data_IF_771417415964
#
_entry.id   IF_771417415964
#
_cell.length_a   1.000
_cell.length_b   1.000
_cell.length_c   1.000
_cell.angle_alpha   90.00
_cell.angle_beta   90.00
_cell.angle_gamma   90.00
#
_symmetry.space_group_name_H-M   'P 1'
#
loop_
_entity.id
_entity.type
_entity.pdbx_description
1 polymer ?
#
# COMPACT_ATOMS: atom_id res chain seq x y z
N UNK A 1 -20.98 -10.78 20.50
CA UNK A 1 -19.35 -10.06 21.10
C UNK A 1 -18.31 -10.30 19.92
N UNK A 2 -18.11 -12.14 19.27
CA UNK A 2 -17.01 -12.31 18.40
C UNK A 2 -17.26 -11.28 16.90
N UNK A 3 -18.65 -11.59 16.37
CA UNK A 3 -19.00 -10.91 15.58
C UNK A 3 -18.35 -9.41 15.37
N UNK A 4 -18.54 -8.60 16.15
CA UNK A 4 -18.20 -7.18 16.67
C UNK A 4 -16.35 -7.31 16.22
N UNK A 5 -15.87 -8.14 16.93
CA UNK A 5 -14.26 -7.84 17.03
C UNK A 5 -13.76 -8.37 15.80
N UNK A 6 -14.44 -9.43 15.24
CA UNK A 6 -14.06 -9.99 13.85
C UNK A 6 -14.24 -8.91 12.64
N UNK A 7 -15.41 -7.96 12.90
CA UNK A 7 -15.57 -7.03 11.92
C UNK A 7 -14.83 -5.97 12.03
N UNK A 8 -13.80 -5.76 13.08
CA UNK A 8 -13.08 -4.25 13.47
C UNK A 8 -11.93 -4.94 12.72
N UNK A 9 -11.42 -6.36 13.23
CA UNK A 9 -9.94 -6.77 12.65
C UNK A 9 -10.26 -6.72 10.79
N UNK A 10 -11.28 -6.91 10.47
CA UNK A 10 -11.23 -7.27 8.86
C UNK A 10 -11.29 -5.72 8.51
N UNK A 11 -11.67 -4.51 9.22
CA UNK A 11 -11.30 -3.31 8.58
C UNK A 11 -10.38 -2.56 9.02
N UNK A 12 -9.57 -3.17 10.01
CA UNK A 12 -8.28 -2.53 10.08
C UNK A 12 -7.19 -3.34 9.28
N UNK A 13 -7.65 -4.46 8.86
CA UNK A 13 -6.92 -5.45 7.59
C UNK A 13 -6.93 -4.53 6.80
N UNK A 14 -8.28 -4.12 6.12
CA UNK A 14 -8.58 -3.44 4.59
C UNK A 14 -7.67 -2.47 4.72
N UNK A 15 -7.93 -1.00 5.83
CA UNK A 15 -7.28 0.18 5.90
C UNK A 15 -5.85 0.09 5.86
N UNK A 16 -4.78 -1.09 6.55
CA UNK A 16 -3.34 -1.36 6.65
C UNK A 16 -3.11 -2.07 5.12
N UNK A 17 -4.16 -2.90 4.80
CA UNK A 17 -3.50 -3.21 3.22
C UNK A 17 -3.62 -2.43 2.28
N UNK A 18 -4.66 -1.41 2.69
CA UNK A 18 -4.33 -0.28 0.79
C UNK A 18 -3.14 0.47 1.25
N UNK A 19 -3.05 1.40 2.29
CA UNK A 19 -1.47 1.64 2.93
C UNK A 19 -0.24 1.18 2.45
N UNK A 20 -0.18 -0.28 2.86
CA UNK A 20 1.07 -0.74 2.49
C UNK A 20 0.94 -1.33 0.33
N UNK A 21 -0.20 -1.23 -0.03
CA UNK A 21 -0.29 -1.59 -1.14
C UNK A 21 0.16 -0.57 -1.79
N UNK A 22 -0.88 0.57 -1.56
CA UNK A 22 -0.37 1.96 -1.97
C UNK A 22 1.27 2.08 -1.53
N UNK A 23 2.00 2.09 -0.62
CA UNK A 23 3.25 2.43 -0.68
C UNK A 23 4.28 1.78 -1.12
N UNK A 24 3.99 0.50 -1.62
CA UNK A 24 4.92 -0.69 -2.31
C UNK A 24 4.55 -0.36 -3.78
N UNK A 25 3.21 0.53 -4.35
CA UNK A 25 2.47 0.21 -5.35
C UNK A 25 3.59 2.01 -5.88
N UNK A 26 3.97 2.97 -4.77
CA UNK A 26 4.09 4.26 -5.62
C UNK A 26 5.43 4.57 -6.29
N UNK A 27 6.64 3.79 -6.06
CA UNK A 27 7.52 3.98 -7.03
C UNK A 27 7.14 3.44 -8.42
N UNK A 28 6.07 2.64 -8.61
CA UNK A 28 6.35 1.88 -9.58
C UNK A 28 4.49 2.49 -10.55
N UNK A 29 3.98 3.48 -10.40
CA UNK A 29 3.43 4.52 -10.44
C UNK A 29 3.95 4.81 -11.66
N UNK A 30 2.82 5.32 -12.98
CA UNK A 30 2.92 5.69 -14.38
C UNK A 30 4.25 4.94 -15.17
N UNK A 31 4.39 3.60 -14.83
CA UNK A 31 5.50 2.79 -15.48
C UNK A 31 4.66 1.84 -16.24
N UNK A 32 5.06 1.74 -17.51
CA UNK A 32 4.46 0.33 -18.51
C UNK A 32 5.26 -0.85 -16.79
N UNK A 33 4.76 -2.25 -17.11
CA UNK A 33 5.45 -2.99 -16.92
C UNK A 33 6.82 -3.73 -17.22
N UNK A 34 7.21 -3.19 -18.52
CA UNK A 34 8.18 -3.83 -18.76
C UNK A 34 9.71 -2.99 -18.10
N UNK A 35 9.03 -1.66 -17.58
CA UNK A 35 10.18 -0.51 -17.29
C UNK A 35 9.92 -0.55 -15.40
N UNK A 36 9.20 -1.48 -14.80
CA UNK A 36 9.21 -1.42 -13.72
C UNK A 36 9.77 -2.58 -13.46
N UNK A 37 9.71 -4.09 -14.39
CA UNK A 37 10.49 -4.54 -14.33
C UNK A 37 12.07 -4.44 -14.85
N UNK A 38 12.50 -3.85 -15.41
CA UNK A 38 14.15 -3.22 -15.85
C UNK A 38 14.32 -2.24 -14.39
N UNK A 39 13.69 -1.33 -13.72
CA UNK A 39 13.86 -0.50 -12.40
C UNK A 39 14.03 -0.99 -11.43
N UNK A 40 13.44 -2.22 -11.19
CA UNK A 40 12.76 -2.92 -9.81
C UNK A 40 13.28 -4.47 -9.65
N UNK A 41 13.40 -5.06 -11.08
CA UNK A 41 13.41 -6.35 -10.93
C UNK A 41 12.36 -7.43 -10.51
N UNK A 42 12.60 -8.69 -10.53
CA UNK A 42 11.46 -9.70 -10.13
C UNK A 42 12.06 -10.30 -8.92
N UNK A 43 12.43 -9.36 -8.27
CA UNK A 43 12.51 -10.10 -6.72
C UNK A 43 11.47 -9.73 -5.79
N UNK A 44 11.39 -9.98 -4.38
CA UNK A 44 10.26 -9.75 -3.69
C UNK A 44 9.87 -8.48 -4.15
N UNK A 45 8.74 -7.96 -3.33
CA UNK A 45 7.97 -6.77 -3.17
C UNK A 45 8.90 -6.32 -1.86
N UNK A 46 9.16 -4.59 -1.99
CA UNK A 46 9.88 -3.72 -0.69
C UNK A 46 10.05 -2.54 -0.81
N UNK A 47 9.56 -1.53 -0.13
CA UNK A 47 9.54 -0.80 -0.31
C UNK A 47 11.13 -0.03 -1.35
N UNK A 48 10.82 1.23 -2.01
CA UNK A 48 12.24 1.26 -2.48
C UNK A 48 12.28 3.08 -2.93
N UNK A 49 11.30 3.72 -2.24
CA UNK A 49 11.56 5.20 -1.76
C UNK A 49 12.48 5.23 -0.86
N UNK A 50 12.92 6.58 -0.39
CA UNK A 50 14.54 6.50 0.56
C UNK A 50 14.12 5.92 1.82
N UNK A 51 15.25 5.75 1.46
CA UNK A 51 15.72 4.49 2.64
C UNK A 51 15.09 3.26 2.90
N UNK A 52 14.68 2.71 1.92
CA UNK A 52 13.63 1.49 2.25
C UNK A 52 12.47 1.78 3.00
N UNK A 53 12.50 2.78 3.14
CA UNK A 53 10.60 3.09 4.05
C UNK A 53 9.61 3.47 2.66
N UNK A 54 8.19 2.67 3.58
CA UNK A 54 7.31 2.95 2.85
C UNK A 54 6.45 4.55 3.27
N UNK A 55 6.77 5.18 2.03
CA UNK A 55 5.57 6.49 1.71
C UNK A 55 4.13 5.65 1.60
N UNK A 56 2.93 6.74 1.62
CA UNK A 56 2.16 6.80 1.13
C UNK A 56 1.51 7.76 0.33
N UNK A 57 0.43 7.67 -0.92
CA UNK A 57 0.06 9.10 -1.86
C UNK A 57 -1.03 9.30 -1.03
N UNK A 58 -1.67 10.25 -1.93
CA UNK A 58 -2.73 10.84 -1.76
C UNK A 58 -4.10 9.38 -1.90
N UNK A 59 -3.94 8.33 -2.44
CA UNK A 59 -4.75 7.26 -2.15
C UNK A 59 -4.92 7.04 -0.70
N UNK A 60 -3.82 7.10 0.15
CA UNK A 60 -3.91 6.38 1.48
C UNK A 60 -4.75 7.41 2.05
N UNK A 61 -4.18 8.77 2.16
CA UNK A 61 -4.53 10.20 2.82
C UNK A 61 -6.17 10.36 2.03
N UNK A 62 -6.48 10.12 1.37
CA UNK A 62 -8.48 9.96 0.61
C UNK A 62 -8.88 9.62 1.55
N UNK A 63 -8.25 7.78 1.53
CA UNK A 63 -8.66 6.94 2.21
C UNK A 63 -8.82 7.23 3.84
N UNK A 64 -8.06 7.49 4.54
CA UNK A 64 -8.36 8.48 5.88
C UNK A 64 -9.19 9.82 5.88
N UNK A 65 -9.01 10.17 5.32
CA UNK A 65 -10.24 11.10 5.03
C UNK A 65 -11.81 10.69 5.16
N UNK A 66 -12.19 9.62 4.42
CA UNK A 66 -13.08 8.60 4.13
C UNK A 66 -14.02 8.02 5.50
N UNK A 67 -12.29 7.45 6.20
CA UNK A 67 -13.17 6.69 7.04
C UNK A 67 -12.94 7.23 8.37
N UNK A 68 -12.91 8.65 8.67
CA UNK A 68 -13.18 9.30 9.76
C UNK A 68 -14.40 9.87 9.77
#
# INVERSE_FOLDING_TARGET
MHSTFLRREHIHGLLLGVAIGDALGLPRENLCRRRGLKMFGRGPLRYQLSRARGFYSDDTQLMLLTAQ
#
